data_IF_564333051050
#
_entry.id   IF_564333051050
#
_cell.length_a   1.000
_cell.length_b   1.000
_cell.length_c   1.000
_cell.angle_alpha   90.00
_cell.angle_beta   90.00
_cell.angle_gamma   90.00
#
_symmetry.space_group_name_H-M   'P 1'
#
loop_
_entity.id
_entity.type
_entity.pdbx_description
1 polymer ?
#
# COMPACT_ATOMS: atom_id res chain seq x y z
N UNK A 1 65.30 42.18 -73.94
CA UNK A 1 65.57 41.94 -72.46
C UNK A 1 64.75 42.28 -71.38
N UNK A 2 64.26 43.17 -71.29
CA UNK A 2 63.22 43.64 -70.16
C UNK A 2 61.77 43.32 -69.96
N UNK A 3 61.66 43.40 -71.45
CA UNK A 3 59.73 42.71 -71.49
C UNK A 3 59.62 41.25 -71.14
N UNK A 4 61.11 40.54 -72.12
CA UNK A 4 61.39 39.00 -71.51
C UNK A 4 61.37 38.66 -70.15
N UNK A 5 61.97 39.52 -69.01
CA UNK A 5 62.09 39.45 -67.62
C UNK A 5 60.50 39.57 -67.28
N UNK A 6 60.03 40.77 -67.50
CA UNK A 6 58.68 41.23 -67.16
C UNK A 6 57.41 40.06 -67.08
N UNK A 7 57.76 39.03 -68.37
CA UNK A 7 57.03 38.07 -69.11
C UNK A 7 57.48 36.87 -68.00
N UNK A 8 58.65 36.52 -67.50
CA UNK A 8 59.02 35.38 -66.79
C UNK A 8 58.13 35.67 -65.17
N UNK A 9 58.74 37.09 -65.19
CA UNK A 9 58.14 37.03 -63.40
C UNK A 9 56.29 36.68 -63.42
N UNK A 10 55.87 37.35 -64.36
CA UNK A 10 54.33 37.49 -64.54
C UNK A 10 54.10 35.60 -64.61
N UNK A 11 54.98 34.80 -65.07
CA UNK A 11 54.18 33.55 -65.59
C UNK A 11 55.11 33.17 -64.21
N UNK A 12 55.72 33.19 -63.59
CA UNK A 12 56.41 32.88 -62.73
C UNK A 12 55.18 32.98 -61.14
N UNK A 13 54.30 34.26 -60.88
CA UNK A 13 53.52 34.74 -60.22
C UNK A 13 52.17 33.49 -60.84
N UNK A 14 51.60 33.37 -61.99
CA UNK A 14 50.72 32.89 -62.20
C UNK A 14 50.80 31.41 -61.95
N UNK A 15 51.93 30.66 -61.77
CA UNK A 15 52.47 29.86 -61.65
C UNK A 15 52.00 29.33 -60.16
N UNK A 16 52.68 30.35 -59.20
CA UNK A 16 52.28 30.08 -57.63
C UNK A 16 51.16 30.35 -56.97
N UNK A 17 50.06 30.99 -57.99
CA UNK A 17 48.99 31.31 -57.38
C UNK A 17 48.00 30.47 -57.79
N UNK A 18 48.68 29.19 -59.32
CA UNK A 18 48.09 28.01 -59.37
C UNK A 18 48.37 26.73 -58.38
N UNK A 19 49.47 27.00 -57.92
CA UNK A 19 49.74 26.08 -57.30
C UNK A 19 49.29 26.28 -55.63
N UNK A 20 48.75 27.23 -55.14
CA UNK A 20 47.95 27.96 -54.06
C UNK A 20 46.66 27.48 -54.22
N UNK A 21 45.32 28.00 -55.31
CA UNK A 21 44.67 27.47 -55.61
C UNK A 21 44.36 25.76 -55.86
N UNK A 22 45.67 25.02 -55.88
CA UNK A 22 45.55 23.75 -56.07
C UNK A 22 45.08 23.32 -54.69
N UNK A 23 46.64 23.67 -53.58
CA UNK A 23 46.46 23.41 -52.35
C UNK A 23 45.25 23.81 -51.81
N UNK A 24 44.68 24.81 -51.70
CA UNK A 24 43.24 24.86 -50.89
C UNK A 24 42.23 24.20 -51.83
N UNK A 25 41.93 23.71 -53.25
CA UNK A 25 41.39 23.12 -53.99
C UNK A 25 41.61 21.50 -53.30
N UNK A 26 42.68 20.77 -52.99
CA UNK A 26 42.47 19.43 -52.27
C UNK A 26 42.27 19.78 -50.70
N UNK A 27 42.23 20.66 -49.78
CA UNK A 27 42.04 21.12 -48.52
C UNK A 27 40.73 21.29 -48.58
N UNK A 28 39.83 21.77 -48.98
CA UNK A 28 38.54 21.56 -49.16
C UNK A 28 37.88 20.17 -49.59
N UNK A 29 38.84 19.76 -51.24
CA UNK A 29 38.36 17.85 -50.78
C UNK A 29 38.42 17.30 -50.02
N UNK A 30 39.54 17.19 -49.37
CA UNK A 30 39.43 16.45 -47.46
C UNK A 30 38.53 16.87 -46.82
N UNK A 31 38.32 18.32 -46.68
CA UNK A 31 37.15 18.31 -45.82
C UNK A 31 35.58 17.92 -46.39
N UNK A 32 35.48 18.10 -47.40
CA UNK A 32 33.99 17.49 -48.13
C UNK A 32 33.82 16.21 -47.73
N UNK A 33 35.13 15.34 -47.93
CA UNK A 33 35.31 13.57 -47.66
C UNK A 33 34.66 13.49 -46.34
N UNK A 34 35.70 13.81 -45.39
CA UNK A 34 35.69 14.16 -44.01
C UNK A 34 34.10 14.59 -43.64
N UNK A 35 33.48 15.71 -44.11
CA UNK A 35 31.70 15.85 -43.87
C UNK A 35 31.25 15.29 -44.61
N UNK A 36 31.41 14.61 -45.65
CA UNK A 36 30.37 13.53 -46.39
C UNK A 36 30.48 12.08 -45.32
N UNK A 37 31.48 11.56 -44.82
CA UNK A 37 31.14 10.86 -44.12
C UNK A 37 30.73 10.61 -42.68
N UNK A 38 30.95 11.58 -42.23
CA UNK A 38 29.87 12.39 -40.85
C UNK A 38 28.35 12.31 -41.06
N UNK A 39 28.04 12.55 -42.61
CA UNK A 39 26.40 13.36 -42.67
C UNK A 39 25.65 11.77 -42.25
N UNK A 40 25.67 10.67 -42.36
CA UNK A 40 24.95 9.55 -42.40
C UNK A 40 24.62 9.44 -40.73
N UNK A 41 26.06 9.58 -39.70
CA UNK A 41 26.18 9.28 -38.16
C UNK A 41 24.95 10.58 -37.54
N UNK A 42 25.49 11.86 -38.21
CA UNK A 42 24.50 13.01 -38.01
C UNK A 42 23.10 13.13 -38.33
N UNK A 43 22.32 12.67 -39.12
CA UNK A 43 21.24 12.35 -39.76
C UNK A 43 20.65 11.16 -38.79
N UNK A 44 21.14 10.23 -38.52
CA UNK A 44 20.81 8.83 -37.08
C UNK A 44 20.51 9.83 -36.10
N UNK A 45 21.41 10.79 -35.53
CA UNK A 45 21.53 10.94 -34.21
C UNK A 45 20.40 11.66 -34.11
N UNK A 46 20.32 12.74 -35.05
CA UNK A 46 19.02 13.63 -35.35
C UNK A 46 17.87 12.92 -35.10
N UNK A 47 17.96 11.89 -36.17
CA UNK A 47 16.60 10.88 -35.96
C UNK A 47 16.21 10.74 -34.41
N UNK A 48 17.04 9.85 -33.66
CA UNK A 48 17.10 9.76 -32.46
C UNK A 48 16.57 11.22 -31.11
N UNK A 49 17.33 11.70 -31.97
CA UNK A 49 16.81 13.03 -30.76
C UNK A 49 15.57 13.65 -30.85
N UNK A 50 15.33 13.85 -31.96
CA UNK A 50 13.46 13.92 -33.02
C UNK A 50 12.26 12.90 -32.26
N UNK A 51 12.97 11.78 -32.19
CA UNK A 51 11.86 10.60 -31.36
C UNK A 51 12.29 10.83 -30.00
N UNK A 52 13.31 11.27 -29.23
CA UNK A 52 13.17 11.53 -27.82
C UNK A 52 12.15 12.50 -27.65
N UNK A 53 12.66 13.62 -28.67
CA UNK A 53 11.87 14.97 -27.97
C UNK A 53 9.83 14.81 -28.44
N UNK A 54 9.64 13.91 -29.39
CA UNK A 54 8.67 13.23 -29.76
C UNK A 54 7.96 12.66 -28.32
N UNK A 55 8.65 11.84 -27.96
CA UNK A 55 7.93 11.06 -27.02
C UNK A 55 8.17 12.04 -25.49
N UNK A 56 8.90 13.04 -25.32
CA UNK A 56 9.33 13.70 -23.90
C UNK A 56 7.97 14.86 -24.26
N UNK A 57 7.48 15.29 -25.58
CA UNK A 57 7.07 16.37 -25.54
C UNK A 57 8.19 17.69 -25.02
N UNK A 58 9.43 17.49 -25.22
CA UNK A 58 9.75 19.00 -24.62
C UNK A 58 10.96 19.25 -25.87
N UNK A 59 11.54 20.05 -26.30
CA UNK A 59 12.04 20.57 -27.57
C UNK A 59 13.62 20.81 -26.77
N UNK A 60 15.11 20.03 -27.27
CA UNK A 60 16.36 19.96 -27.25
C UNK A 60 17.01 20.68 -27.69
N UNK A 61 17.40 22.39 -27.34
CA UNK A 61 18.35 22.66 -28.29
C UNK A 61 19.69 22.83 -27.85
N UNK A 62 20.12 22.27 -26.88
CA UNK A 62 21.53 22.08 -26.03
C UNK A 62 21.30 20.78 -25.89
N UNK A 63 22.94 20.31 -25.53
CA UNK A 63 23.35 19.00 -24.84
C UNK A 63 23.14 19.39 -23.46
N UNK A 64 23.12 20.24 -22.93
CA UNK A 64 22.67 20.54 -21.67
C UNK A 64 21.13 20.32 -21.20
N UNK A 65 20.12 20.42 -21.81
CA UNK A 65 18.86 20.43 -21.76
C UNK A 65 18.03 18.78 -21.71
N UNK A 66 18.73 17.84 -22.37
CA UNK A 66 18.91 16.74 -22.04
C UNK A 66 19.44 15.88 -20.75
N UNK A 67 20.49 16.66 -20.80
CA UNK A 67 21.18 16.07 -19.08
C UNK A 67 20.10 16.71 -17.68
N UNK A 68 19.91 17.73 -18.23
CA UNK A 68 19.03 18.45 -17.03
C UNK A 68 17.35 17.93 -16.96
N UNK A 69 17.17 17.43 -18.31
CA UNK A 69 15.42 16.82 -18.26
C UNK A 69 16.08 15.31 -17.55
N UNK A 70 16.71 14.44 -18.17
CA UNK A 70 17.09 13.09 -17.62
C UNK A 70 17.92 13.29 -15.99
N UNK A 71 17.89 14.40 -15.48
CA UNK A 71 17.81 14.27 -13.95
C UNK A 71 16.65 14.25 -13.45
N UNK A 72 16.09 15.31 -13.81
CA UNK A 72 14.56 14.97 -13.06
C UNK A 72 13.61 14.23 -13.66
N UNK A 73 13.86 13.24 -14.88
CA UNK A 73 13.30 12.08 -14.81
C UNK A 73 13.52 11.41 -13.90
N UNK A 74 14.83 11.13 -13.48
CA UNK A 74 15.52 10.07 -12.32
C UNK A 74 15.00 10.51 -11.14
N UNK A 75 14.85 12.13 -10.94
CA UNK A 75 14.23 12.28 -9.74
C UNK A 75 12.73 11.76 -9.85
N UNK A 76 11.93 12.14 -10.68
CA UNK A 76 10.39 11.62 -10.88
C UNK A 76 10.45 9.97 -10.39
N UNK A 77 11.37 9.48 -11.03
CA UNK A 77 11.26 7.97 -10.88
C UNK A 77 11.85 7.43 -9.92
N UNK A 78 12.34 8.13 -8.62
CA UNK A 78 12.96 7.52 -7.40
C UNK A 78 12.21 8.19 -6.72
N UNK A 79 11.08 9.16 -6.93
CA UNK A 79 10.06 9.15 -5.75
C UNK A 79 8.76 8.48 -6.14
N UNK A 80 8.44 8.09 -7.69
CA UNK A 80 7.47 7.20 -7.69
C UNK A 80 8.02 5.58 -7.24
N UNK A 81 8.84 5.33 -6.93
CA UNK A 81 9.76 4.10 -6.32
C UNK A 81 9.37 3.72 -5.05
N UNK A 82 9.63 5.12 -4.58
CA UNK A 82 9.42 5.16 -3.01
C UNK A 82 7.48 5.28 -2.87
N UNK A 83 7.59 6.00 -3.24
CA UNK A 83 5.90 6.36 -3.05
C UNK A 83 4.90 4.80 -3.25
N UNK A 84 5.69 4.11 -4.46
CA UNK A 84 4.94 2.96 -4.50
C UNK A 84 5.27 1.66 -3.41
N UNK A 85 6.40 1.60 -2.82
CA UNK A 85 6.77 1.00 -1.84
C UNK A 85 6.09 1.12 -0.68
N UNK A 86 5.84 2.55 -0.32
CA UNK A 86 4.98 3.15 1.00
C UNK A 86 3.87 2.27 0.33
N UNK A 87 2.93 2.80 -0.13
CA UNK A 87 1.56 2.33 -0.78
C UNK A 87 2.17 0.65 -0.82
N UNK A 88 2.86 -0.03 -1.74
CA UNK A 88 2.97 -1.75 -1.07
C UNK A 88 2.86 -1.65 0.32
N UNK A 89 3.63 -1.38 1.58
CA UNK A 89 4.33 -1.37 2.53
C UNK A 89 2.38 -1.62 3.53
N UNK A 90 2.14 -0.25 3.24
CA UNK A 90 0.61 -0.19 3.89
C UNK A 90 -0.84 -1.11 3.50
N UNK A 91 -0.30 -1.36 2.09
CA UNK A 91 -1.29 -2.07 1.34
C UNK A 91 -1.10 -3.77 2.40
N UNK A 92 0.42 -4.21 2.36
CA UNK A 92 0.76 -5.54 3.21
C UNK A 92 0.01 -5.51 4.70
N UNK A 93 0.13 -4.33 5.13
CA UNK A 93 0.01 -4.04 6.99
C UNK A 93 -1.73 -4.39 6.78
N UNK A 94 -2.39 -3.76 5.74
CA UNK A 94 -4.63 -3.96 5.35
C UNK A 94 -3.91 -5.48 5.34
N UNK A 95 -3.49 -5.85 4.52
CA UNK A 95 -4.19 -7.20 4.20
C UNK A 95 -3.79 -8.32 5.15
N UNK A 96 -2.40 -8.42 6.13
CA UNK A 96 -2.67 -8.65 7.70
C UNK A 96 -3.22 -8.47 8.79
N UNK A 97 -4.18 -7.30 8.42
CA UNK A 97 -5.21 -6.74 9.40
C UNK A 97 -6.27 -7.25 9.14
N UNK A 98 -6.96 -7.90 7.54
CA UNK A 98 -8.32 -8.28 7.34
C UNK A 98 -7.78 -9.97 7.48
N UNK A 99 -6.51 -9.98 7.38
CA UNK A 99 -6.25 -11.98 7.76
C UNK A 99 -6.45 -11.93 8.99
N UNK A 100 -6.36 -11.17 10.24
CA UNK A 100 -6.62 -11.58 11.59
C UNK A 100 -7.71 -11.14 12.03
N UNK A 101 -8.55 -10.17 11.18
CA UNK A 101 -9.92 -10.07 11.79
C UNK A 101 -10.77 -11.28 11.06
N UNK A 102 -10.66 -11.45 9.39
CA UNK A 102 -11.30 -12.88 8.67
C UNK A 102 -11.48 -14.28 9.45
N UNK A 103 -10.38 -14.57 10.67
CA UNK A 103 -10.21 -15.53 11.43
C UNK A 103 -11.97 -16.23 11.72
N UNK A 104 -12.63 -16.99 11.92
CA UNK A 104 -14.13 -17.46 12.12
C UNK A 104 -13.27 -17.36 13.28
N UNK A 105 -13.14 -16.74 14.53
CA UNK A 105 -13.00 -16.65 15.99
C UNK A 105 -14.40 -16.86 16.74
N UNK A 106 -14.79 -18.10 17.25
CA UNK A 106 -16.25 -18.72 18.34
C UNK A 106 -16.98 -18.81 16.29
N UNK A 107 -17.17 -19.97 16.07
CA UNK A 107 -18.36 -20.41 15.79
C UNK A 107 -19.72 -20.29 16.89
N UNK A 108 -20.08 -19.08 16.87
CA UNK A 108 -20.94 -18.87 17.58
C UNK A 108 -22.42 -20.45 17.40
N UNK A 109 -22.71 -20.97 18.25
CA UNK A 109 -24.00 -21.89 18.39
C UNK A 109 -25.10 -21.51 17.73
N UNK A 110 -25.07 -21.91 16.76
CA UNK A 110 -26.29 -21.15 16.30
C UNK A 110 -27.39 -21.72 16.72
N UNK A 111 -27.73 -22.65 17.36
CA UNK A 111 -28.75 -23.29 18.60
C UNK A 111 -29.16 -22.25 19.85
N UNK A 112 -28.23 -20.83 19.91
CA UNK A 112 -28.34 -20.15 20.87
C UNK A 112 -29.01 -19.11 20.49
N UNK A 113 -28.68 -18.66 18.93
CA UNK A 113 -29.93 -17.19 18.28
C UNK A 113 -31.59 -18.22 18.29
N UNK A 114 -31.91 -19.45 18.06
CA UNK A 114 -33.30 -19.99 18.62
C UNK A 114 -33.78 -20.13 19.31
N UNK A 115 -32.62 -20.41 20.73
CA UNK A 115 -33.40 -19.84 22.54
C UNK A 115 -33.39 -18.84 22.64
N UNK A 116 -32.39 -17.45 22.10
CA UNK A 116 -32.79 -16.59 22.78
C UNK A 116 -34.21 -15.71 22.11
N UNK A 117 -34.57 -16.13 20.78
CA UNK A 117 -35.82 -15.88 19.98
C UNK A 117 -36.91 -16.60 21.24
N UNK A 118 -37.22 -17.74 21.54
CA UNK A 118 -37.85 -18.89 22.31
C UNK A 118 -38.05 -18.09 23.59
N UNK A 119 -37.02 -17.38 24.45
CA UNK A 119 -36.97 -16.85 25.51
C UNK A 119 -37.31 -15.66 25.45
N UNK A 120 -37.63 -14.43 24.39
CA UNK A 120 -37.84 -13.35 24.20
C UNK A 120 -36.63 -12.53 24.42
N UNK A 121 -35.54 -12.96 24.93
CA UNK A 121 -34.29 -12.41 25.20
C UNK A 121 -33.43 -12.29 23.93
N UNK A 122 -32.27 -11.39 24.68
CA UNK A 122 -31.18 -10.94 23.28
C UNK A 122 -29.82 -11.64 23.26
N UNK A 123 -29.00 -11.65 22.57
CA UNK A 123 -27.72 -12.51 23.08
C UNK A 123 -26.78 -11.16 23.23
N UNK A 124 -25.95 -11.72 24.41
CA UNK A 124 -24.78 -10.65 25.00
C UNK A 124 -24.02 -10.64 24.24
N UNK A 125 -23.73 -11.30 23.06
CA UNK A 125 -22.79 -11.25 22.00
C UNK A 125 -23.49 -10.01 20.91
N UNK A 126 -24.86 -9.59 20.90
CA UNK A 126 -25.35 -8.82 19.93
C UNK A 126 -25.66 -7.44 20.79
N UNK A 127 -25.94 -7.55 21.95
CA UNK A 127 -25.47 -6.18 22.96
C UNK A 127 -24.66 -5.51 22.91
N UNK A 128 -23.02 -6.16 22.70
CA UNK A 128 -22.15 -5.51 22.51
C UNK A 128 -21.23 -6.19 21.40
N UNK A 129 -22.30 -5.80 20.07
CA UNK A 129 -21.45 -6.36 18.73
C UNK A 129 -20.96 -4.91 18.27
N UNK A 130 -21.59 -3.81 19.28
CA UNK A 130 -20.93 -2.13 18.63
C UNK A 130 -19.70 -1.78 19.31
N UNK A 131 -18.66 -3.03 20.09
CA UNK A 131 -17.96 -2.89 20.86
C UNK A 131 -17.00 -2.15 20.24
N UNK A 132 -15.65 -1.81 20.32
CA UNK A 132 -14.88 -1.07 19.60
C UNK A 132 -13.60 -2.22 19.78
N UNK A 133 -12.52 -2.43 19.05
CA UNK A 133 -11.72 -3.60 18.45
C UNK A 133 -10.98 -3.82 19.58
N UNK A 134 -10.75 -2.56 20.36
CA UNK A 134 -9.90 -2.39 21.49
C UNK A 134 -10.16 -3.12 22.50
N UNK A 135 -11.35 -2.83 23.06
CA UNK A 135 -12.20 -3.07 24.03
C UNK A 135 -12.85 -4.70 23.90
N UNK A 136 -13.04 -5.07 22.69
CA UNK A 136 -13.40 -6.24 22.51
C UNK A 136 -12.91 -7.98 23.10
N UNK A 137 -11.62 -7.68 23.08
CA UNK A 137 -10.94 -9.34 24.13
C UNK A 137 -11.08 -9.12 24.92
N UNK A 138 -11.18 -7.83 25.92
CA UNK A 138 -11.36 -7.73 27.03
C UNK A 138 -12.76 -8.02 27.71
N UNK A 139 -13.75 -7.37 27.19
CA UNK A 139 -14.96 -7.86 27.33
C UNK A 139 -15.53 -9.41 27.01
N UNK A 140 -14.89 -9.91 25.67
CA UNK A 140 -14.27 -11.45 26.03
C UNK A 140 -14.38 -12.29 27.18
N UNK A 141 -13.07 -11.43 27.44
CA UNK A 141 -12.50 -12.27 28.53
C UNK A 141 -13.25 -11.62 30.08
N UNK A 142 -13.64 -10.66 30.42
CA UNK A 142 -14.54 -10.44 31.55
C UNK A 142 -15.51 -11.47 31.20
N UNK A 143 -16.18 -11.29 30.32
CA UNK A 143 -17.25 -12.58 30.44
C UNK A 143 -17.35 -13.86 30.23
N UNK A 144 -16.29 -14.31 29.84
CA UNK A 144 -15.61 -16.10 29.79
C UNK A 144 -16.81 -16.39 28.74
N UNK A 145 -16.98 -17.58 29.60
CA UNK A 145 -18.26 -18.72 29.12
C UNK A 145 -19.55 -17.67 29.37
N UNK A 146 -19.69 -16.78 30.04
CA UNK A 146 -21.12 -15.89 29.85
C UNK A 146 -20.93 -15.69 28.77
N UNK A 147 -19.70 -15.12 27.85
CA UNK A 147 -20.05 -14.61 26.08
C UNK A 147 -20.89 -14.76 25.69
N UNK A 148 -22.01 -15.90 25.84
CA UNK A 148 -22.89 -16.39 24.95
C UNK A 148 -24.07 -16.34 25.42
N UNK A 149 -24.20 -15.84 26.91
CA UNK A 149 -25.88 -15.48 27.74
C UNK A 149 -26.28 -14.73 26.77
N UNK A 150 -27.57 -15.36 27.14
CA UNK A 150 -28.84 -14.67 26.82
C UNK A 150 -29.43 -14.09 27.57
N UNK A 151 -29.05 -12.34 27.69
CA UNK A 151 -29.97 -11.45 28.81
C UNK A 151 -31.67 -11.31 28.50
N UNK A 152 -32.49 -11.71 29.63
CA UNK A 152 -33.80 -11.79 29.51
C UNK A 152 -34.51 -10.99 30.41
N UNK A 153 -35.24 -9.95 30.36
CA UNK A 153 -35.90 -8.70 31.37
C UNK A 153 -36.43 -9.76 32.45
N UNK A 154 -36.80 -11.01 32.67
CA UNK A 154 -37.78 -11.98 33.84
C UNK A 154 -36.96 -13.43 33.63
N UNK A 155 -36.14 -13.95 34.60
CA UNK A 155 -35.84 -15.10 34.59
C UNK A 155 -37.46 -15.97 35.09
N UNK A 156 -38.23 -15.52 35.34
CA UNK A 156 -39.20 -16.51 35.64
C UNK A 156 -40.15 -17.00 34.81
N UNK A 157 -39.87 -16.45 33.77
CA UNK A 157 -40.79 -16.86 32.62
C UNK A 157 -40.08 -18.02 31.57
N UNK A 158 -38.71 -17.99 31.80
CA UNK A 158 -37.50 -18.77 31.49
C UNK A 158 -37.85 -19.79 32.18
N UNK A 159 -37.95 -19.68 33.49
CA UNK A 159 -37.60 -21.57 33.91
C UNK A 159 -38.90 -22.49 33.42
N UNK A 160 -40.28 -22.25 33.16
CA UNK A 160 -41.21 -23.06 32.25
C UNK A 160 -40.67 -23.27 30.92
N UNK A 161 -39.66 -22.64 30.07
CA UNK A 161 -39.30 -23.31 28.74
C UNK A 161 -38.26 -24.01 28.87
N UNK A 162 -37.48 -24.40 30.28
CA UNK A 162 -36.18 -24.96 30.60
C UNK A 162 -36.53 -26.75 30.81
N UNK A 163 -37.84 -26.54 31.48
CA UNK A 163 -38.60 -27.43 31.60
C UNK A 163 -38.70 -28.72 30.26
N UNK A 164 -38.12 -29.62 29.88
CA UNK A 164 -38.18 -30.21 28.78
C UNK A 164 -37.07 -29.79 27.28
N UNK A 165 -36.25 -29.39 27.52
CA UNK A 165 -35.36 -28.63 26.64
C UNK A 165 -34.38 -29.54 26.28
N UNK A 166 -34.18 -30.17 25.05
CA UNK A 166 -33.44 -30.45 24.49
C UNK A 166 -32.53 -30.56 23.85
N UNK A 167 -33.14 -29.30 22.80
CA UNK A 167 -31.68 -28.69 21.98
C UNK A 167 -30.91 -27.35 22.47
N UNK A 168 -30.04 -27.87 23.48
CA UNK A 168 -29.29 -26.58 23.75
C UNK A 168 -28.01 -26.98 24.21
N UNK A 169 -26.93 -26.31 24.14
CA UNK A 169 -25.53 -26.42 24.80
C UNK A 169 -25.26 -26.89 25.98
N UNK A 170 -24.14 -27.96 26.01
CA UNK A 170 -23.67 -28.71 27.49
C UNK A 170 -24.70 -27.72 28.60
N UNK A 171 -23.55 -26.31 28.89
CA UNK A 171 -24.10 -25.38 29.40
C UNK A 171 -24.99 -23.84 28.73
N UNK A 172 -25.43 -23.44 29.25
CA UNK A 172 -26.63 -22.60 28.88
C UNK A 172 -26.63 -21.44 30.23
N UNK A 173 -26.27 -20.00 29.49
CA UNK A 173 -26.30 -18.96 30.37
C UNK A 173 -27.22 -17.88 30.65
N UNK A 174 -27.84 -17.63 31.19
CA UNK A 174 -28.92 -16.65 31.67
C UNK A 174 -28.18 -15.06 32.65
N UNK A 175 -29.01 -14.21 31.99
CA UNK A 175 -28.82 -13.16 32.68
C UNK A 175 -30.49 -11.96 32.62
N UNK A 176 -30.48 -11.74 33.96
CA UNK A 176 -31.76 -11.23 34.20
C UNK A 176 -31.33 -10.02 33.95
N UNK A 177 -31.66 -8.84 32.94
CA UNK A 177 -31.63 -7.87 32.61
C UNK A 177 -32.32 -7.01 31.31
N UNK A 178 -31.98 -5.40 31.23
CA UNK A 178 -32.44 -5.05 30.65
C UNK A 178 -31.58 -4.91 29.58
N UNK A 179 -32.18 -5.35 27.72
CA UNK A 179 -31.41 -5.63 26.77
C UNK A 179 -30.71 -3.79 26.48
N UNK A 180 -31.73 -2.94 26.59
CA UNK A 180 -31.47 -1.68 26.21
C UNK A 180 -30.22 -0.54 27.02
N UNK A 181 -30.42 -1.29 28.62
CA UNK A 181 -29.69 -0.79 29.22
C UNK A 181 -28.72 -1.56 30.17
N UNK A 182 -27.86 -2.38 30.00
CA UNK A 182 -27.29 -3.59 30.10
C UNK A 182 -26.38 -2.99 31.36
N UNK A 183 -26.23 -3.51 32.49
CA UNK A 183 -25.23 -2.75 33.56
C UNK A 183 -23.77 -3.73 34.28
N UNK A 184 -23.13 -3.52 33.36
CA UNK A 184 -21.44 -4.62 33.39
C UNK A 184 -20.96 -4.38 34.96
N UNK A 185 -21.47 -3.57 35.80
CA UNK A 185 -20.66 -3.30 37.56
C UNK A 185 -20.67 -4.78 38.14
N UNK A 186 -20.81 -5.73 37.77
CA UNK A 186 -21.28 -7.37 38.55
C UNK A 186 -20.20 -7.95 38.79
N UNK A 187 -18.99 -7.62 38.53
CA UNK A 187 -18.18 -8.24 38.77
C UNK A 187 -16.72 -7.82 39.23
N UNK A 188 -16.21 -8.45 40.27
CA UNK A 188 -14.86 -7.98 41.09
C UNK A 188 -13.69 -8.70 40.15
N UNK A 189 -13.25 -7.57 39.96
CA UNK A 189 -11.85 -7.96 38.66
C UNK A 189 -10.68 -7.46 39.23
N UNK A 190 -9.37 -7.80 38.65
CA UNK A 190 -8.45 -7.75 38.84
C UNK A 190 -7.96 -7.94 37.25
N UNK A 191 -7.09 -6.91 36.85
CA UNK A 191 -6.51 -6.69 35.10
C UNK A 191 -5.07 -7.10 35.33
N UNK A 192 -4.80 -8.02 34.47
CA UNK A 192 -3.51 -8.22 33.76
C UNK A 192 -2.93 -8.09 32.68
N UNK A 193 -1.88 -8.03 32.38
CA UNK A 193 -1.37 -7.53 31.16
C UNK A 193 -1.89 -8.73 30.22
N UNK A 194 -2.73 -8.49 28.83
CA UNK A 194 -3.50 -9.33 27.96
C UNK A 194 -4.35 -10.56 28.99
N UNK A 195 -5.00 -9.96 30.08
CA UNK A 195 -5.75 -11.17 30.26
C UNK A 195 -6.14 -10.56 31.71
N UNK A 196 -7.63 -11.40 32.33
CA UNK A 196 -8.56 -11.11 33.29
C UNK A 196 -8.54 -11.93 34.49
N UNK A 197 -8.67 -11.77 35.49
CA UNK A 197 -8.53 -12.53 36.72
C UNK A 197 -10.48 -12.62 37.65
N UNK A 198 -11.11 -12.75 36.97
CA UNK A 198 -12.42 -12.72 37.92
C UNK A 198 -12.63 -13.48 39.58
N UNK A 199 -13.04 -13.04 40.44
CA UNK A 199 -12.99 -13.34 41.47
C UNK A 199 -14.63 -13.86 41.71
N UNK A 200 -15.20 -15.34 41.56
CA UNK A 200 -16.52 -16.00 40.70
C UNK A 200 -16.97 -15.79 42.69
N UNK A 201 -15.89 -16.53 43.32
CA UNK A 201 -16.64 -16.96 44.97
C UNK A 201 -15.60 -16.73 45.83
N UNK A 202 -16.18 -16.81 47.09
CA UNK A 202 -15.05 -16.41 48.28
C UNK A 202 -13.85 -17.57 47.90
N UNK A 203 -13.81 -18.66 46.99
CA UNK A 203 -12.48 -19.41 46.69
C UNK A 203 -12.35 -20.08 45.31
N UNK A 204 -13.05 -19.12 44.53
CA UNK A 204 -13.05 -19.48 43.32
C UNK A 204 -12.61 -18.37 42.20
N UNK A 205 -11.35 -18.63 41.77
CA UNK A 205 -10.71 -17.14 40.25
C UNK A 205 -11.11 -18.19 39.04
N UNK A 206 -11.00 -17.06 38.12
CA UNK A 206 -11.27 -17.80 37.16
C UNK A 206 -10.24 -16.54 35.75
N UNK A 207 -9.37 -17.32 35.59
CA UNK A 207 -8.61 -16.40 35.26
C UNK A 207 -8.74 -16.58 33.15
N UNK A 208 -9.23 -15.82 32.36
CA UNK A 208 -9.31 -15.55 31.25
C UNK A 208 -8.19 -14.53 30.33
N UNK A 209 -7.36 -15.13 29.56
CA UNK A 209 -6.60 -14.48 28.25
C UNK A 209 -7.37 -13.80 27.21
N UNK A 210 -7.03 -12.85 26.78
CA UNK A 210 -7.34 -12.06 25.96
C UNK A 210 -7.80 -12.84 24.45
N UNK A 211 -8.48 -13.01 23.81
CA UNK A 211 -8.88 -13.83 22.66
C UNK A 211 -8.02 -12.98 21.62
N UNK A 212 -7.70 -13.29 20.89
CA UNK A 212 -6.80 -13.10 19.71
C UNK A 212 -8.04 -12.53 18.41
N UNK A 213 -9.52 -12.94 18.79
CA UNK A 213 -10.21 -12.77 17.47
C UNK A 213 -11.55 -12.39 18.29
#
# INVERSE_FOLDING_TARGET
EARIASLSDSVSNAREERMALRQEQEQLQSRIQSLMQRAPVWLAAQNSLNQLSEQCGEEFTSSQDVTEYLQQLLEREREAIVERDEVGARKNAVDEEIERLSQPGGSEDQRLNALAERFGGVLLSEIYDDVSLEDAPYFSALYGPSRHAIVVPDLSQVTEHLEGLTDCPEDLYLIEGDPQSFDDSVFSVDELEKAVVVKIADRQWRYSRFPEV
#
